data_IF_112794747671
#
_entry.id   IF_112794747671
#
_cell.length_a   1.000
_cell.length_b   1.000
_cell.length_c   1.000
_cell.angle_alpha   90.00
_cell.angle_beta   90.00
_cell.angle_gamma   90.00
#
_symmetry.space_group_name_H-M   'P 1'
#
loop_
_entity.id
_entity.type
_entity.pdbx_description
1 polymer ?
#
# COMPACT_ATOMS: atom_id res chain seq x y z
N UNK A 1 11.01 25.76 -5.09
CA UNK A 1 11.09 24.60 -5.88
C UNK A 1 9.69 24.06 -5.73
N UNK A 2 8.72 24.23 -6.89
CA UNK A 2 7.79 24.17 -7.34
C UNK A 2 6.53 22.43 -7.41
N UNK A 3 6.56 22.12 -6.10
CA UNK A 3 5.48 21.05 -6.17
C UNK A 3 4.23 21.14 -6.76
N UNK A 4 3.98 20.10 -7.75
CA UNK A 4 3.02 20.01 -8.48
C UNK A 4 1.86 20.04 -7.48
N UNK A 5 0.71 20.69 -7.54
CA UNK A 5 -0.26 20.96 -6.59
C UNK A 5 -1.39 20.43 -7.23
N UNK A 6 -1.44 19.13 -8.24
CA UNK A 6 -2.77 18.62 -8.90
C UNK A 6 -3.17 17.53 -8.14
N UNK A 7 -3.86 17.95 -6.58
CA UNK A 7 -4.18 16.82 -6.14
C UNK A 7 -3.86 16.86 -5.10
N UNK A 8 -4.57 17.75 -3.65
CA UNK A 8 -4.41 17.79 -1.98
C UNK A 8 -4.34 16.57 -1.27
N UNK A 9 -4.22 15.13 -1.89
CA UNK A 9 -4.75 13.91 -1.65
C UNK A 9 -3.33 13.51 -1.16
N UNK A 10 -3.22 12.46 -0.13
CA UNK A 10 -2.13 12.19 0.37
C UNK A 10 -2.31 9.93 -0.06
N UNK A 11 -1.22 9.72 -0.69
CA UNK A 11 -0.83 8.05 -0.08
C UNK A 11 -0.42 7.80 1.01
N UNK A 12 -1.00 6.86 1.24
CA UNK A 12 -0.31 6.62 2.62
C UNK A 12 -0.57 4.72 2.64
N UNK A 13 -0.25 4.08 3.73
CA UNK A 13 0.16 2.64 4.16
C UNK A 13 0.51 1.94 5.53
N UNK A 14 -0.15 0.92 5.60
CA UNK A 14 1.02 -0.28 7.13
C UNK A 14 2.00 -0.53 6.56
N UNK A 15 3.25 -0.79 7.39
CA UNK A 15 4.19 -1.65 7.32
C UNK A 15 3.08 -3.16 7.10
N UNK A 16 4.22 -3.78 6.28
CA UNK A 16 3.87 -5.48 6.10
C UNK A 16 3.75 -5.65 7.68
N UNK A 17 2.90 -6.59 7.40
CA UNK A 17 3.06 -7.41 9.35
C UNK A 17 2.40 -8.85 8.78
N UNK A 18 2.80 -9.81 9.43
CA UNK A 18 1.99 -11.45 9.49
C UNK A 18 1.00 -11.45 10.36
N UNK A 19 -0.03 -12.71 9.92
CA UNK A 19 -0.96 -12.60 10.71
C UNK A 19 -0.37 -13.92 11.61
N UNK A 20 -1.08 -14.18 12.50
CA UNK A 20 -0.89 -14.92 13.69
C UNK A 20 -1.76 -16.28 13.28
N UNK A 21 -2.55 -16.05 12.49
CA UNK A 21 -3.76 -17.54 12.04
C UNK A 21 -2.53 -18.02 11.11
N UNK A 22 -2.93 -19.56 10.90
CA UNK A 22 -2.23 -20.22 9.93
C UNK A 22 -2.95 -20.36 8.88
N UNK A 23 -2.65 -20.64 7.30
CA UNK A 23 -1.15 -20.08 7.56
C UNK A 23 -0.95 -18.69 7.41
N UNK A 24 0.15 -18.90 8.02
CA UNK A 24 1.31 -17.49 8.21
C UNK A 24 1.18 -16.55 7.09
N UNK A 25 0.59 -14.98 6.77
CA UNK A 25 0.46 -14.29 6.00
C UNK A 25 0.99 -13.27 5.77
N UNK A 26 2.34 -12.67 4.94
CA UNK A 26 2.26 -11.23 5.20
C UNK A 26 1.14 -10.26 4.62
N UNK A 27 0.88 -9.18 4.75
CA UNK A 27 -0.34 -8.45 4.59
C UNK A 27 0.28 -6.91 4.72
N UNK A 28 -0.32 -6.12 3.78
CA UNK A 28 -0.23 -4.86 4.09
C UNK A 28 -1.33 -3.83 3.15
N UNK A 29 -1.78 -3.20 4.13
CA UNK A 29 -2.83 -1.73 3.31
C UNK A 29 -2.38 -0.69 3.06
N UNK A 30 -3.35 -0.47 1.61
CA UNK A 30 -3.14 0.99 1.06
C UNK A 30 -4.44 1.61 1.07
N UNK A 31 -4.16 3.27 1.46
CA UNK A 31 -5.23 4.13 1.72
C UNK A 31 -4.64 5.72 0.94
N UNK A 32 -5.85 5.89 0.70
CA UNK A 32 -5.91 7.40 0.48
C UNK A 32 -6.23 8.76 1.49
N UNK A 33 -6.13 9.65 1.30
CA UNK A 33 -6.86 10.67 2.61
C UNK A 33 -6.91 11.89 1.99
N UNK A 34 -8.54 13.08 1.61
CA UNK A 34 -8.10 13.99 1.31
C UNK A 34 -8.43 14.87 2.24
N UNK A 35 -7.01 15.17 2.81
CA UNK A 35 -7.32 16.73 4.30
C UNK A 35 -7.70 18.06 3.60
N UNK A 36 -7.73 18.06 2.22
CA UNK A 36 -8.20 19.32 1.90
C UNK A 36 -9.58 19.69 1.37
N UNK A 37 -10.36 18.34 1.46
CA UNK A 37 -11.55 18.20 0.75
C UNK A 37 -12.22 18.55 -0.27
N UNK A 38 -10.79 18.13 -1.33
CA UNK A 38 -11.65 18.87 -2.30
C UNK A 38 -11.60 17.56 -3.61
N UNK A 39 -11.60 16.50 -3.12
CA UNK A 39 -11.85 15.78 -3.77
C UNK A 39 -13.30 14.81 -3.38
N UNK A 40 -14.23 15.70 -2.47
CA UNK A 40 -15.59 14.98 -2.33
C UNK A 40 -16.37 14.05 -3.24
N UNK A 41 -16.94 12.84 -2.86
CA UNK A 41 -17.13 11.90 -3.55
C UNK A 41 -16.28 11.37 -4.76
N UNK A 42 -15.40 11.38 -4.65
CA UNK A 42 -14.14 11.29 -5.77
C UNK A 42 -13.64 9.90 -5.45
N UNK A 43 -13.65 8.55 -6.08
CA UNK A 43 -13.21 7.54 -6.01
C UNK A 43 -11.47 7.22 -6.26
N UNK A 44 -10.71 6.72 -5.54
CA UNK A 44 -9.27 6.35 -6.08
C UNK A 44 -9.19 4.98 -6.15
N UNK A 45 -8.41 5.00 -7.19
CA UNK A 45 -8.24 3.12 -7.65
C UNK A 45 -6.66 3.56 -6.41
N UNK A 46 -6.80 2.59 -5.34
CA UNK A 46 -5.84 2.57 -4.58
C UNK A 46 -5.04 0.78 -4.85
N UNK A 47 -3.33 1.08 -5.49
CA UNK A 47 -3.10 -0.22 -5.76
C UNK A 47 -1.84 -0.25 -4.58
N UNK A 48 -1.44 -1.59 -4.32
CA UNK A 48 -0.51 -2.05 -3.12
C UNK A 48 0.07 -3.02 -3.55
N UNK A 49 1.37 -3.08 -3.85
CA UNK A 49 1.98 -4.38 -4.15
C UNK A 49 3.06 -4.35 -2.22
N UNK A 50 3.26 -5.82 -1.95
CA UNK A 50 4.07 -6.08 -1.76
C UNK A 50 5.30 -6.44 -2.28
N UNK A 51 6.87 -6.06 -1.35
CA UNK A 51 8.28 -6.06 -1.99
C UNK A 51 8.42 -7.05 -0.85
N UNK A 52 9.30 -7.73 -1.15
CA UNK A 52 10.41 -8.41 -0.43
C UNK A 52 11.76 -8.18 -0.98
N UNK A 53 13.58 -8.04 -0.14
CA UNK A 53 14.03 -7.69 -0.62
C UNK A 53 14.85 -9.30 -1.38
N UNK A 54 15.53 -8.82 -2.14
CA UNK A 54 16.86 -10.24 -3.01
C UNK A 54 18.04 -9.73 -3.23
N UNK A 55 19.04 -9.36 -2.65
CA UNK A 55 20.35 -8.56 -2.55
C UNK A 55 20.08 -7.42 -2.36
N UNK A 56 20.18 -6.56 -3.47
CA UNK A 56 20.35 -5.17 -3.08
C UNK A 56 18.87 -4.40 -4.25
N UNK A 57 18.34 -5.52 -4.50
CA UNK A 57 17.08 -5.15 -5.14
C UNK A 57 15.39 -5.74 -4.39
N UNK A 58 14.43 -4.75 -4.98
CA UNK A 58 13.09 -4.76 -4.04
C UNK A 58 12.19 -5.53 -5.70
N UNK A 59 11.86 -6.90 -5.22
CA UNK A 59 10.75 -7.55 -6.27
C UNK A 59 9.32 -7.56 -5.50
N UNK A 60 8.50 -7.17 -6.36
CA UNK A 60 7.06 -7.74 -6.60
C UNK A 60 6.38 -8.82 -5.82
N UNK A 61 6.14 -9.32 -5.02
CA UNK A 61 5.39 -10.96 -4.82
C UNK A 61 4.17 -10.71 -4.70
N UNK A 62 3.25 -9.92 -4.42
CA UNK A 62 1.76 -9.90 -4.33
C UNK A 62 1.88 -8.79 -4.50
N UNK A 63 0.50 -8.40 -5.09
CA UNK A 63 -0.49 -7.07 -5.35
C UNK A 63 -1.84 -7.34 -4.81
N UNK A 64 -2.45 -6.06 -5.26
CA UNK A 64 -4.09 -6.06 -4.63
C UNK A 64 -4.12 -4.69 -4.72
N UNK A 65 -5.57 -4.54 -4.92
CA UNK A 65 -6.21 -3.18 -5.23
C UNK A 65 -7.39 -2.83 -5.14
N UNK A 66 -8.12 -1.66 -4.96
CA UNK A 66 -9.27 -1.65 -4.92
C UNK A 66 -9.81 -0.12 -4.94
N UNK A 67 -11.05 -0.15 -5.89
CA UNK A 67 -11.57 1.65 -5.78
C UNK A 67 -12.52 1.65 -4.52
N UNK A 68 -12.02 2.87 -3.84
CA UNK A 68 -12.66 3.22 -2.36
C UNK A 68 -12.28 4.77 -2.32
N UNK A 69 -13.38 5.13 -2.04
CA UNK A 69 -13.26 6.68 -1.11
C UNK A 69 -12.23 7.14 -0.65
N UNK A 70 -11.45 8.11 -0.16
CA UNK A 70 -11.13 8.90 0.96
C UNK A 70 -11.06 8.14 2.06
N UNK A 71 -10.38 7.53 3.09
CA UNK A 71 -10.53 7.18 4.22
C UNK A 71 -8.89 6.20 4.84
N UNK A 72 -8.78 6.93 5.69
CA UNK A 72 -7.22 6.82 6.18
C UNK A 72 -7.28 5.12 7.09
N UNK A 73 -6.46 5.49 8.28
CA UNK A 73 -5.77 4.31 8.97
C UNK A 73 -7.02 3.73 9.71
N UNK A 74 -8.17 3.74 10.18
CA UNK A 74 -9.53 4.18 10.60
C UNK A 74 -10.25 3.35 9.77
N UNK A 75 -10.79 3.53 8.24
CA UNK A 75 -11.53 2.99 7.58
C UNK A 75 -11.17 2.10 7.06
N UNK A 76 -11.14 0.67 7.72
CA UNK A 76 -11.38 -0.75 7.03
C UNK A 76 -11.59 -1.16 5.82
N UNK A 77 -12.65 -0.86 5.55
CA UNK A 77 -13.60 -0.64 3.87
C UNK A 77 -13.32 0.05 3.09
N UNK A 78 -12.24 1.41 2.92
CA UNK A 78 -11.76 1.91 2.18
C UNK A 78 -9.75 1.92 1.93
N UNK A 79 -9.79 0.79 1.95
CA UNK A 79 -8.32 0.30 1.86
C UNK A 79 -8.48 -0.72 0.43
N UNK A 80 -7.29 -0.65 -0.05
CA UNK A 80 -7.03 -1.89 -0.68
C UNK A 80 -6.06 -2.89 0.60
N UNK A 81 -6.25 -4.23 -0.39
CA UNK A 81 -4.90 -5.15 0.96
C UNK A 81 -4.43 -5.98 -0.17
N UNK A 82 -2.85 -6.37 -0.12
CA UNK A 82 -2.34 -7.01 -0.61
C UNK A 82 -1.93 -8.36 0.27
N UNK A 83 -1.67 -10.07 -0.62
CA UNK A 83 -1.48 -10.52 0.63
C UNK A 83 -0.82 -11.47 0.02
N UNK A 84 0.17 -12.43 0.78
CA UNK A 84 1.34 -13.46 0.92
C UNK A 84 1.44 -14.14 1.52
N UNK A 85 0.91 -15.92 0.91
CA UNK A 85 1.21 -17.12 2.07
C UNK A 85 2.74 -16.93 2.16
N UNK A 86 3.07 -17.20 3.24
CA UNK A 86 4.51 -17.52 3.77
C UNK A 86 4.80 -18.76 3.23
N UNK A 87 6.06 -19.24 2.51
CA UNK A 87 6.34 -20.32 2.18
C UNK A 87 7.67 -21.28 2.72
N UNK A 88 7.93 -20.02 4.18
CA UNK A 88 8.59 -20.59 5.02
C UNK A 88 8.93 -19.65 5.72
N UNK A 89 10.05 -20.08 7.16
CA UNK A 89 10.06 -18.90 8.06
C UNK A 89 11.20 -18.18 8.21
N UNK A 90 11.77 -17.89 6.71
CA UNK A 90 13.12 -17.08 6.74
C UNK A 90 12.93 -16.19 7.21
N UNK A 91 14.47 -15.34 7.74
CA UNK A 91 13.69 -14.15 7.79
C UNK A 91 13.93 -12.98 6.45
N UNK A 92 13.01 -12.71 6.50
CA UNK A 92 12.66 -11.31 4.59
C UNK A 92 12.99 -10.21 5.35
N UNK A 93 13.49 -9.29 4.30
CA UNK A 93 12.83 -7.98 4.67
C UNK A 93 11.89 -7.42 3.62
N UNK A 94 10.67 -7.16 3.80
CA UNK A 94 9.47 -6.40 3.75
C UNK A 94 9.53 -4.91 3.13
N UNK A 95 8.55 -4.42 2.13
CA UNK A 95 8.34 -3.35 2.54
C UNK A 95 7.32 -3.38 1.50
N UNK A 96 6.06 -2.42 1.53
CA UNK A 96 5.02 -1.79 1.00
C UNK A 96 5.25 -0.81 -0.25
N UNK A 97 4.47 -0.94 -1.59
CA UNK A 97 4.66 0.24 -2.23
C UNK A 97 2.68 0.60 -2.84
N UNK A 98 2.48 2.05 -2.34
CA UNK A 98 1.27 1.98 -2.75
C UNK A 98 1.10 3.57 -3.82
N UNK A 99 0.28 3.07 -4.59
CA UNK A 99 -0.20 3.90 -5.62
C UNK A 99 -1.50 4.59 -5.75
N UNK A 100 -1.98 5.64 -6.12
CA UNK A 100 -3.27 5.91 -5.64
C UNK A 100 -3.53 6.77 -7.01
N UNK A 101 -4.56 6.09 -7.67
CA UNK A 101 -4.94 7.25 -9.09
C UNK A 101 -6.52 7.56 -8.87
N UNK A 102 -6.99 8.63 -8.50
CA UNK A 102 -7.91 9.26 -8.18
C UNK A 102 -8.90 9.26 -10.27
N UNK A 103 -9.92 8.33 -9.82
CA UNK A 103 -10.54 8.06 -10.95
C UNK A 103 -11.11 9.37 -11.28
N UNK A 104 -11.01 9.60 -13.00
CA UNK A 104 -11.55 10.78 -14.01
C UNK A 104 -10.68 11.88 -13.12
N UNK A 105 -9.99 12.02 -12.94
CA UNK A 105 -8.98 13.73 -12.48
C UNK A 105 -7.92 12.90 -12.52
N UNK A 106 -6.58 14.14 -13.12
CA UNK A 106 -5.65 13.79 -13.00
C UNK A 106 -4.86 14.07 -12.25
N UNK A 107 -3.58 13.19 -11.52
CA UNK A 107 -3.00 13.16 -10.43
C UNK A 107 -1.81 13.09 -10.67
N UNK A 108 -0.73 12.94 -10.07
CA UNK A 108 1.06 12.43 -9.97
C UNK A 108 1.45 11.05 -9.87
N UNK A 109 2.45 10.42 -10.83
CA UNK A 109 2.25 9.31 -10.72
C UNK A 109 3.61 9.00 -9.31
N UNK A 110 3.03 9.85 -8.05
CA UNK A 110 3.80 9.35 -7.01
C UNK A 110 3.23 8.11 -5.80
N UNK A 111 4.42 7.48 -5.73
CA UNK A 111 4.28 6.22 -4.75
C UNK A 111 4.38 6.27 -3.35
N UNK A 112 3.62 5.77 -2.15
CA UNK A 112 4.50 5.98 -0.88
C UNK A 112 5.06 4.87 -0.63
N UNK A 113 5.89 4.78 -0.12
CA UNK A 113 6.87 3.54 -0.07
C UNK A 113 6.93 3.27 1.45
N UNK A 114 6.35 2.03 2.22
CA UNK A 114 6.70 2.04 3.40
C UNK A 114 7.63 1.91 4.13
N UNK A 115 8.33 2.13 5.19
CA UNK A 115 9.64 1.72 6.28
C UNK A 115 9.57 -0.02 6.00
N UNK A 116 11.15 -0.46 5.76
CA UNK A 116 10.96 -1.67 5.86
C UNK A 116 11.21 -2.47 6.88
N UNK A 117 10.61 -3.03 7.11
CA UNK A 117 10.82 -4.50 8.35
C UNK A 117 10.98 -5.86 7.95
N UNK A 118 11.93 -6.40 9.30
CA UNK A 118 12.29 -8.11 8.91
C UNK A 118 11.24 -8.96 9.20
N UNK A 119 10.90 -9.43 8.69
CA UNK A 119 9.54 -10.77 9.26
C UNK A 119 10.30 -12.02 9.09
N UNK A 120 9.50 -13.03 9.89
CA UNK A 120 9.84 -14.11 9.83
C UNK A 120 8.91 -15.13 8.83
N UNK A 121 8.93 -14.34 7.57
CA UNK A 121 8.10 -15.00 6.30
C UNK A 121 8.66 -15.02 5.43
N UNK A 122 8.78 -16.12 4.30
CA UNK A 122 9.93 -15.76 2.77
C UNK A 122 8.35 -15.56 2.37
N UNK A 123 8.62 -15.17 1.31
CA UNK A 123 7.55 -14.94 0.34
C UNK A 123 7.77 -15.88 -1.06
#
# INVERSE_FOLDING_TARGET
MTASDVGGFVTDGDHVHVSSSPPATASAHGWWLDPLGKHKNVKAKVTIWLQTKHGHTWKNVAEGSKSVKAGGRGASSRRANARKTCGNRNKTQWRSVIDVDLIGIADSPEKAVTKTVTLSCGA
#
